data_IF_467744716654
#
_entry.id   IF_467744716654
#
_cell.length_a   1.000
_cell.length_b   1.000
_cell.length_c   1.000
_cell.angle_alpha   90.00
_cell.angle_beta   90.00
_cell.angle_gamma   90.00
#
_symmetry.space_group_name_H-M   'P 1'
#
loop_
_entity.id
_entity.type
_entity.pdbx_description
1 polymer ?
#
# COMPACT_ATOMS: atom_id res chain seq x y z
N UNK A 1 21.22 5.50 -12.59
CA UNK A 1 20.86 5.37 -11.40
C UNK A 1 19.63 4.66 -11.24
N UNK A 2 19.37 3.36 -10.49
CA UNK A 2 18.51 2.21 -10.38
C UNK A 2 17.40 3.02 -9.25
N UNK A 3 16.32 2.62 -9.79
CA UNK A 3 15.29 3.49 -8.83
C UNK A 3 15.60 3.11 -7.25
N UNK A 4 15.56 2.03 -7.12
CA UNK A 4 16.11 1.26 -5.75
C UNK A 4 17.21 1.96 -4.90
N UNK A 5 17.81 2.65 -5.62
CA UNK A 5 19.13 3.35 -5.26
C UNK A 5 18.82 4.63 -4.77
N UNK A 6 18.11 5.70 -5.24
CA UNK A 6 17.69 6.50 -5.14
C UNK A 6 16.81 6.41 -4.23
N UNK A 7 15.49 5.50 -4.01
CA UNK A 7 15.12 5.09 -2.60
C UNK A 7 15.54 4.71 -1.17
N UNK A 8 16.86 4.25 -1.67
CA UNK A 8 17.69 3.71 -0.25
C UNK A 8 18.37 5.46 0.31
N UNK A 9 18.68 6.22 -0.92
CA UNK A 9 19.52 7.51 -0.82
C UNK A 9 18.69 8.66 -0.72
N UNK A 10 17.55 8.36 -0.39
CA UNK A 10 16.51 9.34 -0.08
C UNK A 10 16.10 9.24 1.76
N UNK A 11 16.28 7.82 2.26
CA UNK A 11 16.70 6.95 3.32
C UNK A 11 14.89 6.34 3.53
N UNK A 12 14.60 6.07 2.25
CA UNK A 12 13.22 5.37 2.72
C UNK A 12 13.50 3.65 2.08
N UNK A 13 12.80 3.53 3.75
CA UNK A 13 13.15 1.62 3.45
C UNK A 13 11.82 1.21 2.92
N UNK A 14 13.10 0.05 1.89
CA UNK A 14 11.68 -0.74 1.25
C UNK A 14 11.74 -2.05 1.86
N UNK A 15 10.61 -2.34 1.96
CA UNK A 15 10.05 -3.29 2.84
C UNK A 15 9.88 -4.70 2.02
N UNK A 16 10.69 -6.05 1.74
CA UNK A 16 10.10 -6.66 0.85
C UNK A 16 8.86 -7.62 1.14
N UNK A 17 8.33 -7.70 0.18
CA UNK A 17 7.24 -9.00 -0.22
C UNK A 17 7.01 -9.99 0.84
N UNK A 18 6.44 -10.18 1.74
CA UNK A 18 6.30 -11.45 2.24
C UNK A 18 4.97 -12.10 2.23
N UNK A 19 4.43 -13.13 2.67
CA UNK A 19 3.62 -14.21 2.91
C UNK A 19 2.23 -13.58 3.80
N UNK A 20 2.74 -12.96 4.77
CA UNK A 20 1.86 -12.15 5.46
C UNK A 20 1.19 -10.72 4.80
N UNK A 21 1.74 -10.46 3.93
CA UNK A 21 1.01 -9.67 3.04
C UNK A 21 0.50 -9.98 1.87
N UNK A 22 0.80 -11.01 1.63
CA UNK A 22 0.17 -11.67 0.45
C UNK A 22 -1.01 -12.26 0.72
N UNK A 23 -1.39 -12.89 2.22
CA UNK A 23 -2.59 -13.47 2.65
C UNK A 23 -3.29 -12.33 3.04
N UNK A 24 -2.94 -11.12 3.40
CA UNK A 24 -3.54 -9.99 4.12
C UNK A 24 -4.69 -9.00 2.89
N UNK A 25 -3.38 -9.32 1.98
CA UNK A 25 -4.22 -8.66 0.37
C UNK A 25 -5.51 -9.71 -0.43
N UNK A 26 -4.98 -11.33 -0.08
CA UNK A 26 -6.29 -12.29 -0.54
C UNK A 26 -7.15 -11.75 0.28
N UNK A 27 -7.16 -11.96 2.04
CA UNK A 27 -8.35 -11.49 2.28
C UNK A 27 -8.91 -10.23 2.34
N UNK A 28 -8.27 -9.12 2.31
CA UNK A 28 -9.08 -7.84 1.80
C UNK A 28 -10.05 -7.59 0.19
N UNK A 29 -9.39 -8.77 -0.72
CA UNK A 29 -9.34 -8.74 -2.08
C UNK A 29 -10.90 -9.46 -2.03
N UNK A 30 -10.94 -10.46 -0.83
CA UNK A 30 -12.45 -10.99 -0.37
C UNK A 30 -13.58 -10.52 -0.31
N UNK A 31 -13.21 -9.35 -0.05
CA UNK A 31 -14.39 -8.24 0.82
C UNK A 31 -14.68 -6.93 0.19
N UNK A 32 -13.93 -6.74 -0.90
CA UNK A 32 -13.62 -5.81 -1.70
C UNK A 32 -13.56 -6.14 -3.59
N UNK A 33 -14.26 -6.09 -3.57
CA UNK A 33 -14.72 -6.45 -5.60
C UNK A 33 -13.31 -5.79 -6.47
N UNK A 34 -13.69 -4.54 -6.13
CA UNK A 34 -12.82 -3.16 -6.63
C UNK A 34 -11.45 -3.20 -6.68
N UNK A 35 -10.94 -4.00 -5.67
CA UNK A 35 -9.56 -4.01 -5.04
C UNK A 35 -8.71 -5.24 -5.99
N UNK A 36 -8.39 -4.28 -6.76
CA UNK A 36 -6.82 -5.35 -8.18
C UNK A 36 -6.01 -5.91 -6.73
N UNK A 37 -5.44 -6.89 -7.76
CA UNK A 37 -4.16 -7.95 -7.22
C UNK A 37 -2.53 -6.74 -6.44
N UNK A 38 -2.48 -5.65 -7.11
CA UNK A 38 -1.82 -4.66 -7.31
C UNK A 38 -2.28 -4.16 -6.17
N UNK A 39 -2.71 -3.18 -5.86
CA UNK A 39 -3.94 -3.13 -5.00
C UNK A 39 -3.81 -3.55 -3.74
N UNK A 40 -4.35 -4.53 -4.07
CA UNK A 40 -4.42 -5.32 -2.64
C UNK A 40 -3.03 -5.80 -2.40
N UNK A 41 -2.28 -5.67 -3.20
CA UNK A 41 -0.54 -5.85 -2.43
C UNK A 41 -0.02 -5.05 -1.13
N UNK A 42 -0.14 -3.92 -1.45
CA UNK A 42 -0.26 -2.59 -1.28
C UNK A 42 -0.59 -2.22 -0.10
N UNK A 43 -2.34 -2.44 -0.38
CA UNK A 43 -3.62 -2.40 1.11
C UNK A 43 -2.93 -3.67 2.00
N UNK A 44 -2.67 -4.95 1.80
CA UNK A 44 -2.19 -6.12 2.53
C UNK A 44 -0.89 -5.92 3.55
N UNK A 45 -0.15 -5.10 2.82
CA UNK A 45 1.00 -4.89 3.17
C UNK A 45 0.95 -3.81 4.28
N UNK A 46 0.40 -2.51 3.85
CA UNK A 46 0.20 -1.60 5.26
C UNK A 46 -0.71 -1.90 5.89
N UNK A 47 -1.55 -2.61 5.86
CA UNK A 47 -2.66 -3.67 6.77
C UNK A 47 -1.74 -4.10 7.79
N UNK A 48 -1.24 -5.47 7.27
CA UNK A 48 0.24 -5.63 8.11
C UNK A 48 1.29 -5.04 9.24
N UNK A 49 1.64 -3.82 8.57
CA UNK A 49 2.23 -3.08 9.25
C UNK A 49 2.01 -2.12 10.14
N UNK A 50 0.19 -1.97 9.83
CA UNK A 50 -0.03 -0.71 10.82
C UNK A 50 0.15 0.52 10.04
N UNK A 51 0.18 0.56 9.16
CA UNK A 51 1.24 1.69 8.12
C UNK A 51 -0.05 2.41 7.28
N UNK A 52 0.10 3.85 7.08
CA UNK A 52 -0.76 4.26 6.26
C UNK A 52 -0.49 4.33 4.71
N UNK A 53 -1.52 4.34 3.59
CA UNK A 53 -1.33 4.13 2.44
C UNK A 53 -1.29 5.86 1.73
N UNK A 54 0.03 6.32 0.94
CA UNK A 54 -0.12 7.64 0.44
C UNK A 54 -0.15 7.31 -0.98
N UNK A 55 -1.25 7.57 -1.32
CA UNK A 55 -1.47 7.65 -2.66
C UNK A 55 -2.25 8.77 -3.81
N UNK A 56 -2.02 9.49 -4.27
CA UNK A 56 -2.38 10.09 -5.50
C UNK A 56 -3.46 9.53 -6.29
N UNK A 57 -3.35 8.29 -5.97
CA UNK A 57 -4.82 7.35 -6.89
C UNK A 57 -6.28 7.58 -6.46
N UNK A 58 -6.78 8.08 -7.35
CA UNK A 58 -8.52 8.37 -6.91
C UNK A 58 -8.83 7.06 -7.31
N UNK A 59 -8.64 6.42 -7.67
CA UNK A 59 -9.25 4.69 -7.86
C UNK A 59 -9.04 4.00 -7.03
N UNK A 60 -8.03 4.05 -5.96
CA UNK A 60 -8.15 3.55 -4.58
C UNK A 60 -9.35 3.01 -3.86
N UNK A 61 -10.10 1.96 -3.36
CA UNK A 61 -10.90 2.37 -2.84
C UNK A 61 -10.79 2.79 -1.71
N UNK A 62 -12.16 3.17 -0.51
CA UNK A 62 -12.12 3.35 0.41
C UNK A 62 -11.83 2.39 1.37
N UNK A 63 -11.02 1.53 1.84
CA UNK A 63 -11.16 0.67 2.50
C UNK A 63 -10.77 1.11 4.16
N UNK A 64 -11.78 0.93 4.84
CA UNK A 64 -11.52 1.82 6.02
C UNK A 64 -10.87 0.49 7.14
N UNK A 65 -9.70 -0.24 7.09
CA UNK A 65 -9.27 -1.14 7.63
C UNK A 65 -8.03 -0.91 7.30
N UNK A 66 -7.72 -0.02 6.43
CA UNK A 66 -6.44 1.19 6.15
C UNK A 66 -6.41 2.48 5.96
N UNK A 67 -5.57 2.96 6.65
CA UNK A 67 -5.74 4.94 6.74
C UNK A 67 -5.18 5.05 4.76
N UNK A 68 -5.69 5.54 4.21
CA UNK A 68 -5.47 6.77 2.92
C UNK A 68 -5.24 8.34 3.13
N UNK A 69 -3.65 8.01 2.68
CA UNK A 69 -3.22 9.97 2.93
C UNK A 69 -3.41 10.09 1.41
N UNK A 70 -4.14 11.51 0.76
CA UNK A 70 -3.67 11.99 -0.16
C UNK A 70 -2.92 13.18 -0.09
N UNK A 71 -1.46 13.02 -1.10
CA UNK A 71 -0.42 13.71 -0.82
C UNK A 71 -0.71 15.55 -0.96
N UNK A 72 -1.97 15.39 -2.23
CA UNK A 72 -2.59 16.44 -2.67
C UNK A 72 -3.48 17.79 -1.32
N UNK A 73 -3.18 16.97 -0.17
CA UNK A 73 -4.16 17.09 1.09
C UNK A 73 -3.15 17.64 2.01
N UNK A 74 -1.67 17.33 1.95
CA UNK A 74 -0.77 17.45 2.89
C UNK A 74 -0.16 18.99 2.64
N UNK A 75 -0.87 19.91 3.34
CA UNK A 75 -0.44 21.61 2.83
C UNK A 75 1.51 21.73 2.58
#
# INVERSE_FOLDING_TARGET
MRAYQEIADLGIEMIPLGGDALDAAAKLRSQYDSLNIFDGVHFGTAQTLDDPIVSTDTLYPNIPEVESIDLRDLE
#
